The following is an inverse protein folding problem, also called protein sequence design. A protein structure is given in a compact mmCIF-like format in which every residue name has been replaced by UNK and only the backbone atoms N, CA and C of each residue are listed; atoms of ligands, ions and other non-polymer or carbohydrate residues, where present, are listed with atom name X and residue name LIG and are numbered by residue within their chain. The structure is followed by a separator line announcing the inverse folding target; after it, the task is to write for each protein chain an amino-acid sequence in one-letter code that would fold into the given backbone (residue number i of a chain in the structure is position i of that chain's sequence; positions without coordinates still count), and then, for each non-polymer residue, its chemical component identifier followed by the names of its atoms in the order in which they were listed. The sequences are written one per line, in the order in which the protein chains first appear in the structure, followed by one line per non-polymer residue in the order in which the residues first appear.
data_IF_521064566706
#
_entry.id   IF_521064566706
#
_cell.length_a   1.000
_cell.length_b   1.000
_cell.length_c   1.000
_cell.angle_alpha   90.00
_cell.angle_beta   90.00
_cell.angle_gamma   90.00
#
_symmetry.space_group_name_H-M   'P 1'
#
loop_
_entity.id
_entity.type
_entity.pdbx_description
1 polymer ?
#
# COMPACT_ATOMS: atom_id res chain seq x y z
N UNK A 1 3.85 20.96 -5.25
CA UNK A 1 3.00 20.51 -4.11
C UNK A 1 2.94 19.35 -3.08
N UNK A 2 2.84 19.62 -2.06
CA UNK A 2 3.32 18.91 -1.03
C UNK A 2 2.30 17.56 -0.87
N UNK A 3 2.63 16.63 -1.07
CA UNK A 3 1.96 15.54 -0.66
C UNK A 3 2.23 15.46 1.01
N UNK A 4 1.63 16.33 1.98
CA UNK A 4 1.23 16.02 2.98
C UNK A 4 0.56 14.58 3.15
N UNK A 5 1.37 13.57 3.08
CA UNK A 5 1.02 12.22 3.27
C UNK A 5 0.06 12.15 5.39
N UNK A 6 -1.28 12.15 4.37
CA UNK A 6 -2.17 11.69 5.41
C UNK A 6 -2.30 10.54 6.27
N UNK A 7 -1.04 9.74 5.69
CA UNK A 7 -0.63 8.32 5.95
C UNK A 7 -0.80 7.91 7.23
N UNK A 8 -0.48 8.78 8.38
CA UNK A 8 -0.04 7.85 9.48
C UNK A 8 -1.49 7.35 10.53
N UNK A 9 -2.34 7.95 10.41
CA UNK A 9 -3.69 7.05 10.42
C UNK A 9 -4.22 5.95 9.69
N UNK A 10 -4.32 6.17 8.54
CA UNK A 10 -4.66 4.92 7.37
C UNK A 10 -3.59 4.09 7.53
N UNK A 11 -2.04 4.01 8.11
CA UNK A 11 -1.22 3.19 7.92
C UNK A 11 -1.50 2.21 9.58
N UNK A 12 -2.13 2.96 10.57
CA UNK A 12 -1.95 2.57 12.06
C UNK A 12 -3.71 1.72 11.97
N UNK A 13 -4.21 2.19 10.86
CA UNK A 13 -5.93 1.76 11.04
C UNK A 13 -5.24 0.15 10.20
N UNK A 14 -4.40 0.43 9.16
CA UNK A 14 -4.54 -0.73 8.13
C UNK A 14 -3.15 -1.97 9.65
N UNK A 15 -2.50 -1.48 10.07
CA UNK A 15 -1.40 -2.42 11.12
C UNK A 15 -2.84 -3.02 11.82
N UNK A 16 -3.37 -1.86 12.66
CA UNK A 16 -4.57 -2.93 13.63
C UNK A 16 -5.18 -3.75 12.57
N UNK A 17 -5.67 -3.64 11.81
CA UNK A 17 -6.89 -3.85 11.07
C UNK A 17 -6.39 -5.21 10.62
N UNK A 18 -5.30 -5.73 10.19
CA UNK A 18 -4.27 -6.43 9.35
C UNK A 18 -3.66 -7.73 10.25
N UNK A 19 -3.44 -7.16 11.84
CA UNK A 19 -2.52 -7.44 12.81
C UNK A 19 -2.39 -8.74 13.11
N UNK A 20 -3.97 -9.55 13.16
CA UNK A 20 -4.44 -11.23 13.06
C UNK A 20 -4.85 -11.57 12.27
N UNK A 21 -4.19 -11.66 11.02
CA UNK A 21 -5.02 -12.02 9.77
C UNK A 21 -3.93 -12.78 9.19
N UNK A 22 -3.93 -14.33 9.11
CA UNK A 22 -2.58 -14.44 8.16
C UNK A 22 -2.38 -14.07 6.81
N UNK A 23 -3.29 -13.51 6.38
CA UNK A 23 -2.91 -13.05 4.85
C UNK A 23 -3.48 -11.81 4.94
N UNK A 24 -2.71 -11.14 4.07
CA UNK A 24 -2.85 -9.55 4.32
C UNK A 24 -2.72 -8.94 2.85
N UNK A 25 -3.31 -7.76 2.76
CA UNK A 25 -3.46 -7.17 1.44
C UNK A 25 -2.34 -5.35 1.79
N UNK A 26 -1.18 -5.88 0.89
CA UNK A 26 0.32 -5.02 0.82
C UNK A 26 0.14 -4.19 -0.17
N UNK A 27 0.35 -3.18 0.43
CA UNK A 27 0.53 -1.37 -1.16
C UNK A 27 2.11 -1.88 -0.80
N UNK A 28 2.79 -2.52 -2.38
CA UNK A 28 4.30 -2.05 -2.56
C UNK A 28 4.55 -1.26 -3.49
N UNK A 29 5.18 0.18 -3.02
CA UNK A 29 5.63 1.29 -3.63
C UNK A 29 7.36 0.95 -4.20
N UNK A 30 6.61 1.17 -5.45
CA UNK A 30 7.90 1.33 -6.55
C UNK A 30 8.28 2.30 -6.79
N UNK A 31 9.12 2.65 -6.55
CA UNK A 31 9.97 3.75 -7.16
C UNK A 31 11.44 3.85 -7.45
N UNK A 32 11.85 4.68 -8.58
CA UNK A 32 13.25 4.44 -9.36
C UNK A 32 13.65 5.82 -9.35
N UNK A 33 15.02 6.13 -10.25
CA UNK A 33 15.38 7.67 -10.15
C UNK A 33 15.84 8.18 -8.86
N UNK A 34 16.36 9.30 -8.88
CA UNK A 34 16.42 10.17 -8.20
C UNK A 34 15.59 10.11 -6.49
N UNK A 35 16.04 10.66 -5.08
CA UNK A 35 15.59 10.26 -4.10
C UNK A 35 14.94 11.28 -4.38
N UNK A 36 14.96 12.53 -4.46
CA UNK A 36 13.96 13.50 -4.08
C UNK A 36 13.05 13.96 -5.28
N UNK A 37 12.90 13.06 -6.40
CA UNK A 37 12.05 13.06 -7.76
C UNK A 37 12.39 12.05 -8.23
N UNK A 38 11.93 10.60 -7.99
CA UNK A 38 11.75 9.47 -8.30
C UNK A 38 10.77 9.85 -10.32
N UNK A 39 12.01 9.30 -11.22
CA UNK A 39 10.98 9.58 -12.51
C UNK A 39 10.32 8.31 -12.68
N UNK A 40 10.04 7.26 -11.72
CA UNK A 40 8.96 6.11 -11.95
C UNK A 40 8.44 6.16 -10.55
N UNK A 41 7.59 6.32 -10.15
CA UNK A 41 6.74 5.70 -8.65
C UNK A 41 5.22 5.17 -9.25
N UNK A 42 5.18 4.17 -8.27
CA UNK A 42 3.90 3.41 -9.18
C UNK A 42 3.42 2.57 -7.34
N UNK A 43 2.33 2.35 -6.99
CA UNK A 43 2.07 1.44 -6.44
C UNK A 43 1.46 -0.15 -6.59
N UNK A 44 1.79 -1.01 -6.13
CA UNK A 44 1.22 -2.34 -6.57
C UNK A 44 0.55 -2.92 -5.48
N UNK A 45 -0.43 -3.77 -5.62
CA UNK A 45 -0.84 -4.43 -4.75
C UNK A 45 -0.86 -5.80 -4.70
N UNK A 46 -0.20 -6.29 -3.37
CA UNK A 46 -0.02 -8.28 -3.41
C UNK A 46 -0.73 -8.30 -2.29
N UNK A 47 -1.33 -10.05 -2.50
CA UNK A 47 -2.05 -10.43 -0.92
C UNK A 47 -1.12 -11.79 -0.41
N UNK A 48 -0.52 -11.79 0.36
CA UNK A 48 0.62 -12.50 0.83
C UNK A 48 0.86 -12.49 2.50
N UNK A 49 1.27 -13.28 2.88
CA UNK A 49 1.81 -13.79 4.58
C UNK A 49 2.70 -12.63 5.23
N UNK A 50 3.74 -12.02 4.51
CA UNK A 50 4.79 -11.51 4.52
C UNK A 50 5.01 -10.15 3.80
N UNK A 51 5.55 -9.15 4.12
CA UNK A 51 6.05 -8.09 3.49
C UNK A 51 7.06 -8.58 2.12
N UNK A 52 7.55 -9.31 2.79
CA UNK A 52 8.71 -9.64 2.22
C UNK A 52 8.35 -10.33 0.54
N UNK A 53 7.27 -11.40 1.15
CA UNK A 53 6.43 -12.06 0.21
C UNK A 53 5.57 -11.17 -0.90
N UNK A 54 5.23 -10.19 -0.56
CA UNK A 54 4.64 -9.00 -1.48
C UNK A 54 5.68 -8.30 -2.02
N UNK A 55 6.70 -7.86 -1.97
CA UNK A 55 7.63 -7.40 -2.57
C UNK A 55 7.51 -8.65 -4.04
N UNK A 56 8.52 -9.91 -3.80
CA UNK A 56 9.13 -10.52 -4.30
C UNK A 56 7.86 -11.13 -5.51
N UNK A 57 6.41 -11.51 -5.45
CA UNK A 57 5.49 -11.42 -6.07
C UNK A 57 5.48 -10.06 -6.70
N UNK A 58 5.34 -9.13 -6.36
CA UNK A 58 5.25 -7.61 -7.48
C UNK A 58 6.83 -7.58 -7.95
N UNK A 59 8.21 -7.99 -7.78
CA UNK A 59 9.20 -8.15 -8.48
C UNK A 59 8.86 -9.60 -9.63
N UNK A 60 8.42 -10.47 -9.08
CA UNK A 60 7.89 -11.19 -10.40
C UNK A 60 6.63 -11.10 -11.37
N UNK A 61 5.91 -9.97 -11.22
CA UNK A 61 4.68 -9.97 -12.02
C UNK A 61 4.54 -8.65 -12.25
N UNK A 62 5.47 -7.81 -12.24
CA UNK A 62 5.28 -6.75 -12.44
C UNK A 62 5.59 -6.65 -14.31
N UNK A 63 4.68 -5.93 -15.46
CA UNK A 63 5.35 -5.83 -16.48
C UNK A 63 5.88 -5.76 -17.09
N UNK A 64 6.06 -4.15 -16.73
CA UNK A 64 7.28 -3.45 -16.60
C UNK A 64 8.72 -3.50 -15.50
N UNK A 65 9.76 -4.41 -16.17
CA UNK A 65 11.15 -3.66 -15.25
C UNK A 65 11.74 -2.41 -15.60
N UNK A 66 11.46 -1.99 -13.88
CA UNK A 66 12.39 -0.74 -14.01
C UNK A 66 13.94 -1.15 -13.41
N UNK A 67 15.36 -0.45 -14.04
CA UNK A 67 16.64 -0.42 -13.41
C UNK A 67 16.67 0.11 -11.81
N UNK A 68 16.90 -0.41 -10.83
CA UNK A 68 17.47 0.74 -9.91
C UNK A 68 15.93 0.98 -9.09
N UNK A 69 15.00 -0.30 -9.27
CA UNK A 69 13.77 0.35 -8.68
C UNK A 69 14.17 0.24 -6.92
N UNK A 70 13.54 0.93 -5.98
CA UNK A 70 13.29 0.76 -5.00
C UNK A 70 11.94 0.31 -4.58
N UNK A 71 11.71 -0.84 -3.41
CA UNK A 71 10.46 -1.75 -3.27
C UNK A 71 10.50 -0.78 -1.77
N UNK A 72 9.24 -0.54 -1.53
CA UNK A 72 9.29 -0.53 0.35
C UNK A 72 7.48 -1.05 0.09
N UNK A 73 7.07 -1.83 1.25
CA UNK A 73 5.67 -2.71 1.40
C UNK A 73 5.26 -1.98 2.57
N UNK A 74 3.88 -2.15 2.25
CA UNK A 74 3.18 -1.45 3.75
C UNK A 74 1.76 -1.80 3.72
N UNK A 75 1.16 -2.03 5.06
CA UNK A 75 -0.05 -2.47 5.07
C UNK A 75 -1.10 -1.79 4.38
N UNK A 76 -2.01 -2.61 3.17
CA UNK A 76 -2.69 -1.97 2.74
C UNK A 76 -3.97 -1.19 3.23
N UNK A 77 -3.86 -0.13 3.91
CA UNK A 77 -5.11 0.86 4.61
C UNK A 77 -6.73 0.44 3.35
N UNK A 78 -8.07 0.62 4.52
CA UNK A 78 -8.80 0.77 4.01
C UNK A 78 -9.55 1.55 2.69
N UNK A 79 -8.75 2.78 3.00
CA UNK A 79 -9.16 3.86 2.42
C UNK A 79 -8.40 3.61 0.50
N UNK A 80 -7.41 2.93 0.53
CA UNK A 80 -6.78 3.46 -0.69
C UNK A 80 -7.16 1.66 -1.26
N UNK A 81 -7.66 0.78 -0.32
CA UNK A 81 -8.67 -0.18 -1.12
C UNK A 81 -9.76 0.07 -1.35
N UNK A 82 -10.43 1.19 -1.73
CA UNK A 82 -11.07 2.27 -1.96
C UNK A 82 -12.62 1.28 -0.75
N UNK A 83 -12.71 1.37 0.56
CA UNK A 83 -13.23 1.11 1.62
C UNK A 83 -14.08 2.29 1.70
N UNK A 84 -15.01 2.46 2.02
CA UNK A 84 -15.95 3.40 2.88
C UNK A 84 -16.35 3.21 4.63
N UNK A 85 -16.18 3.90 5.70
CA UNK A 85 -16.38 4.04 6.57
C UNK A 85 -18.01 4.01 6.86
N UNK A 86 -18.24 2.91 7.68
CA UNK A 86 -19.53 2.46 7.95
C UNK A 86 -20.24 3.43 9.48
N UNK A 87 -21.49 3.94 9.79
CA UNK A 87 -22.22 4.06 11.18
C UNK A 87 -22.26 2.48 11.70
N UNK A 88 -22.93 2.69 13.08
CA UNK A 88 -22.97 1.59 13.53
C UNK A 88 -24.70 1.93 13.19
N UNK A 89 -25.23 2.40 12.48
CA UNK A 89 -26.38 2.73 11.73
C UNK A 89 -26.51 2.37 10.40
N UNK A 90 -25.78 2.16 10.07
CA UNK A 90 -25.72 1.37 8.45
C UNK A 90 -25.45 1.79 7.87
N UNK A 91 -25.02 3.85 7.71
CA UNK A 91 -25.07 4.31 6.79
C UNK A 91 -23.14 4.70 6.53
N UNK A 92 -23.46 4.56 5.09
CA UNK A 92 -21.99 4.74 4.16
C UNK A 92 -21.35 6.38 4.83
N UNK A 93 -20.38 6.60 5.03
CA UNK A 93 -19.65 8.01 5.36
C UNK A 93 -18.66 8.27 4.28
N UNK A 94 -18.45 9.58 4.06
CA UNK A 94 -17.13 10.25 3.54
C UNK A 94 -16.19 9.82 4.36
N UNK A 95 -14.99 9.65 4.05
CA UNK A 95 -13.45 9.71 5.05
C UNK A 95 -13.37 11.38 5.17
#
# INVERSE_FOLDING_TARGET
MNQTRFLFSDEADAQAYWAGKEFKKWAVDVTAGPAKRPTFARTYYAHTRTAEGAIESVKRNMFEKVRGARYHARLAGPRELGCKPVSADGKVLDW
#
